data_IF_566981142480
#
_entry.id   IF_566981142480
#
_cell.length_a   1.000
_cell.length_b   1.000
_cell.length_c   1.000
_cell.angle_alpha   90.00
_cell.angle_beta   90.00
_cell.angle_gamma   90.00
#
_symmetry.space_group_name_H-M   'P 1'
#
loop_
_entity.id
_entity.type
_entity.pdbx_description
1 polymer ?
#
# COMPACT_ATOMS: atom_id res chain seq x y z
N UNK A 1 6.66 22.39 -6.56
CA UNK A 1 7.85 21.82 -5.83
C UNK A 1 8.24 20.63 -5.92
N UNK A 2 8.94 20.28 -6.82
CA UNK A 2 9.46 18.74 -6.89
C UNK A 2 10.65 18.13 -5.97
N UNK A 3 10.56 17.63 -4.73
CA UNK A 3 11.39 17.39 -3.91
C UNK A 3 12.63 16.42 -4.28
N UNK A 4 13.89 16.28 -4.63
CA UNK A 4 14.33 15.20 -4.74
C UNK A 4 15.27 14.71 -2.95
N UNK A 5 15.49 13.36 -3.30
CA UNK A 5 16.07 12.65 -2.48
C UNK A 5 17.04 11.51 -2.96
N UNK A 6 18.39 11.24 -2.58
CA UNK A 6 20.24 10.79 -2.67
C UNK A 6 20.09 9.16 -2.42
N UNK A 7 19.64 8.43 -2.50
CA UNK A 7 19.87 7.11 -1.81
C UNK A 7 21.74 6.47 -2.84
N UNK A 8 22.78 5.86 -1.90
CA UNK A 8 23.27 5.30 -1.89
C UNK A 8 22.78 4.44 -1.88
N UNK A 9 24.05 3.13 -3.48
CA UNK A 9 23.30 1.90 -3.65
C UNK A 9 24.69 1.65 -3.89
N UNK A 10 25.53 0.43 -3.36
CA UNK A 10 26.11 -0.34 -4.03
C UNK A 10 25.54 -0.95 -5.26
N UNK A 11 27.20 -1.25 -6.35
CA UNK A 11 27.09 -1.44 -7.88
C UNK A 11 25.96 -2.84 -8.01
N UNK A 12 26.06 -3.73 -7.15
CA UNK A 12 24.82 -4.87 -7.20
C UNK A 12 23.66 -4.45 -6.77
N UNK A 13 23.21 -3.84 -5.76
CA UNK A 13 22.17 -3.48 -5.36
C UNK A 13 21.19 -1.87 -6.71
N UNK A 14 22.78 -1.58 -7.27
CA UNK A 14 22.26 -0.41 -8.38
C UNK A 14 21.66 -1.39 -9.66
N UNK A 15 22.50 -2.50 -10.06
CA UNK A 15 22.30 -3.49 -11.37
C UNK A 15 21.31 -3.94 -10.99
N UNK A 16 20.36 -4.68 -9.84
CA UNK A 16 19.53 -5.17 -9.28
C UNK A 16 18.35 -4.09 -9.83
N UNK A 17 18.62 -3.16 -9.21
CA UNK A 17 17.18 -2.13 -9.51
C UNK A 17 16.94 -2.19 -11.09
N UNK A 18 18.24 -2.00 -11.37
CA UNK A 18 18.32 -1.30 -12.97
C UNK A 18 17.68 -2.38 -13.82
N UNK A 19 18.15 -3.68 -13.46
CA UNK A 19 17.15 -4.93 -14.11
C UNK A 19 15.65 -4.82 -14.08
N UNK A 20 15.11 -4.22 -12.82
CA UNK A 20 13.82 -4.67 -12.57
C UNK A 20 13.26 -3.32 -13.14
N UNK A 21 13.72 -2.54 -13.01
CA UNK A 21 12.86 -1.43 -13.82
C UNK A 21 12.97 -1.23 -15.08
N UNK A 22 13.99 -2.26 -16.13
CA UNK A 22 14.05 -2.50 -17.67
C UNK A 22 12.87 -3.21 -17.59
N UNK A 23 12.79 -4.91 -16.84
CA UNK A 23 12.17 -5.43 -17.08
C UNK A 23 10.77 -5.18 -16.94
N UNK A 24 10.28 -4.20 -16.58
CA UNK A 24 8.64 -3.16 -15.77
C UNK A 24 8.79 -1.97 -17.05
N UNK A 25 9.81 -1.85 -17.91
CA UNK A 25 9.68 -0.93 -18.82
C UNK A 25 9.20 0.73 -17.95
N UNK A 26 10.01 0.61 -17.00
CA UNK A 26 9.84 2.19 -16.04
C UNK A 26 11.18 2.72 -15.50
N UNK A 27 11.61 3.86 -15.04
CA UNK A 27 12.39 4.51 -14.71
C UNK A 27 12.91 3.88 -13.21
N UNK A 28 14.25 3.88 -13.47
CA UNK A 28 15.17 3.43 -11.61
C UNK A 28 13.63 4.38 -10.35
N UNK A 29 13.60 5.86 -10.76
CA UNK A 29 12.71 6.58 -9.75
C UNK A 29 11.78 5.96 -9.77
N UNK A 30 11.03 5.80 -10.93
CA UNK A 30 9.78 5.21 -10.42
C UNK A 30 9.57 4.06 -10.05
N UNK A 31 10.46 2.96 -10.10
CA UNK A 31 10.62 1.24 -9.17
C UNK A 31 10.81 1.74 -7.78
N UNK A 32 11.81 2.82 -7.51
CA UNK A 32 11.88 3.10 -6.35
C UNK A 32 10.26 3.61 -5.59
N UNK A 33 9.78 4.58 -6.41
CA UNK A 33 8.83 5.40 -5.36
C UNK A 33 7.50 4.65 -5.22
N UNK A 34 7.12 3.20 -6.56
CA UNK A 34 6.52 2.82 -6.42
C UNK A 34 6.21 1.56 -5.51
N UNK A 35 7.37 0.87 -5.31
CA UNK A 35 7.88 0.25 -4.20
C UNK A 35 7.61 0.82 -2.98
N UNK A 36 7.84 1.92 -2.40
CA UNK A 36 8.19 2.44 -1.33
C UNK A 36 6.44 2.90 -0.74
N UNK A 37 5.77 3.36 -1.93
CA UNK A 37 4.33 3.94 -1.54
C UNK A 37 3.38 2.53 -1.78
N UNK A 38 3.91 1.24 -2.88
CA UNK A 38 3.32 0.10 -1.95
C UNK A 38 3.30 -0.17 -0.66
N UNK A 39 4.54 -0.37 -0.24
CA UNK A 39 5.00 -0.47 1.39
C UNK A 39 4.38 -0.12 2.13
N UNK A 40 4.13 1.62 1.98
CA UNK A 40 3.06 1.85 2.86
C UNK A 40 1.61 1.89 2.91
N UNK A 41 1.30 1.09 1.64
CA UNK A 41 -0.09 1.06 1.85
C UNK A 41 -0.31 -0.50 2.04
N UNK A 42 0.52 -1.79 1.68
CA UNK A 42 0.90 -2.21 2.44
C UNK A 42 0.39 -2.45 4.41
N UNK A 43 1.16 -1.56 5.10
CA UNK A 43 1.01 -1.38 6.31
C UNK A 43 0.03 -0.60 6.68
N UNK A 44 -0.33 0.38 6.25
CA UNK A 44 -1.89 0.93 6.14
C UNK A 44 -3.00 -0.19 6.27
N UNK A 45 -3.19 -0.54 5.38
CA UNK A 45 -4.35 -1.44 5.18
C UNK A 45 -4.42 -2.70 6.14
N UNK A 46 -3.55 -3.30 6.64
CA UNK A 46 -3.23 -4.38 7.79
C UNK A 46 -3.76 -3.54 9.25
N UNK A 47 -2.73 -2.21 9.09
CA UNK A 47 -3.90 -1.46 10.53
C UNK A 47 -5.20 -1.29 10.53
N UNK A 48 -5.57 -1.43 9.22
CA UNK A 48 -6.90 -0.66 9.41
C UNK A 48 -7.44 -1.99 9.02
N UNK A 49 -7.22 -2.80 8.54
CA UNK A 49 -8.05 -4.42 8.64
C UNK A 49 -8.16 -4.77 10.24
N UNK A 50 -7.20 -4.72 10.91
CA UNK A 50 -6.76 -5.08 12.69
C UNK A 50 -7.96 -4.45 13.33
N UNK A 51 -8.07 -3.36 12.90
CA UNK A 51 -9.21 -2.56 14.03
C UNK A 51 -10.36 -2.47 13.33
N UNK A 52 -10.48 -2.73 12.22
CA UNK A 52 -12.00 -3.36 11.82
C UNK A 52 -12.31 -4.74 12.29
N UNK A 53 -11.19 -5.47 12.24
CA UNK A 53 -11.28 -6.95 12.96
C UNK A 53 -11.77 -6.59 14.76
N UNK A 54 -10.91 -6.00 15.71
CA UNK A 54 -11.10 -5.76 16.76
C UNK A 54 -12.06 -5.12 16.97
N UNK A 55 -13.28 -3.95 16.07
CA UNK A 55 -14.36 -3.49 16.11
C UNK A 55 -15.64 -4.73 16.52
N UNK A 56 -15.48 -5.82 14.84
CA UNK A 56 -16.03 -6.78 15.00
C UNK A 56 -16.13 -7.52 16.31
N UNK A 57 -14.93 -8.57 16.69
CA UNK A 57 -15.05 -8.87 17.60
C UNK A 57 -15.70 -7.84 19.31
N UNK A 58 -15.53 -7.15 19.22
CA UNK A 58 -16.14 -6.54 20.64
C UNK A 58 -17.35 -6.27 20.68
N UNK A 59 -18.18 -6.20 19.52
CA UNK A 59 -19.73 -6.50 19.05
C UNK A 59 -20.41 -7.62 19.26
N UNK A 60 -18.82 -8.81 19.45
CA UNK A 60 -19.27 -10.01 19.68
C UNK A 60 -19.78 -10.63 18.54
N UNK A 61 -19.05 -10.03 16.83
CA UNK A 61 -19.02 -11.03 16.24
C UNK A 61 -20.62 -11.17 15.51
N UNK A 62 -21.54 -9.70 15.62
CA UNK A 62 -22.73 -9.53 15.20
C UNK A 62 -22.46 -9.41 13.51
N UNK A 63 -23.15 -10.08 12.65
CA UNK A 63 -23.59 -9.65 11.42
C UNK A 63 -24.61 -8.42 11.19
N UNK A 64 -24.25 -7.61 10.42
CA UNK A 64 -24.96 -6.31 9.61
C UNK A 64 -25.31 -6.41 8.28
N UNK A 65 -26.66 -6.26 8.27
CA UNK A 65 -27.41 -5.75 6.97
C UNK A 65 -26.42 -5.24 6.03
N UNK A 66 -26.89 -5.70 4.81
CA UNK A 66 -25.31 -5.63 3.46
C UNK A 66 -26.01 -3.87 3.54
N UNK A 67 -27.02 -3.34 3.31
CA UNK A 67 -27.88 -2.15 3.50
C UNK A 67 -27.16 -1.25 3.91
N UNK A 68 -26.63 -1.36 5.27
CA UNK A 68 -26.16 -0.68 6.14
C UNK A 68 -24.42 -0.15 5.51
N UNK A 69 -24.18 -0.86 4.97
CA UNK A 69 -22.75 -1.29 4.28
C UNK A 69 -22.99 0.20 2.94
N UNK A 70 -24.27 0.20 2.42
CA UNK A 70 -24.09 0.72 0.99
C UNK A 70 -24.44 2.06 1.55
N UNK A 71 -25.09 2.21 2.92
CA UNK A 71 -25.06 4.06 2.47
C UNK A 71 -24.13 4.68 3.52
N UNK A 72 -23.51 3.25 3.83
CA UNK A 72 -22.07 4.25 4.46
C UNK A 72 -20.95 4.34 3.32
N UNK A 73 -21.20 3.87 1.94
CA UNK A 73 -20.58 4.03 1.26
C UNK A 73 -20.73 4.65 -0.37
N UNK A 74 -22.00 5.21 0.63
CA UNK A 74 -23.12 5.78 -0.26
C UNK A 74 -22.82 5.57 -1.57
N UNK A 75 -23.59 3.94 -1.90
CA UNK A 75 -23.89 3.63 -2.92
C UNK A 75 -25.68 3.08 -3.01
N UNK A 76 -26.09 4.40 -2.54
CA UNK A 76 -27.73 4.09 -2.60
C UNK A 76 -28.22 5.21 -3.80
#
# INVERSE_FOLDING_TARGET
MTMSFSIRLTDTEKALAESYAKLHAISLGEAFKQALFEKIEDEYDIALAEEAYAEYLKDGKQAKPIEELWKELDLE
#
